data_IF_310240803450
#
_entry.id   IF_310240803450
#
_cell.length_a   1.000
_cell.length_b   1.000
_cell.length_c   1.000
_cell.angle_alpha   90.00
_cell.angle_beta   90.00
_cell.angle_gamma   90.00
#
_symmetry.space_group_name_H-M   'P 1'
#
loop_
_entity.id
_entity.type
_entity.pdbx_description
1 polymer ?
#
# COMPACT_ATOMS: atom_id res chain seq x y z
N UNK A 1 14.97 -1.68 -16.84
CA UNK A 1 14.36 -0.98 -15.84
C UNK A 1 13.98 -1.46 -15.08
N UNK A 2 14.55 -2.62 -13.91
CA UNK A 2 13.56 -2.84 -12.99
C UNK A 2 13.14 -2.20 -12.24
N UNK A 3 11.61 -2.10 -12.36
CA UNK A 3 10.97 -1.32 -11.00
C UNK A 3 10.86 -2.35 -9.86
N UNK A 4 11.96 -2.52 -8.97
CA UNK A 4 11.12 -2.59 -7.61
C UNK A 4 10.32 -1.73 -7.22
N UNK A 5 8.95 -2.19 -6.87
CA UNK A 5 8.13 -1.56 -6.24
C UNK A 5 7.91 -1.76 -5.03
N UNK A 6 8.82 -1.35 -4.51
CA UNK A 6 8.33 -1.46 -2.90
C UNK A 6 7.83 -0.95 -2.51
N UNK A 7 6.38 -1.41 -2.87
CA UNK A 7 5.24 -1.48 -1.77
C UNK A 7 5.24 -1.60 -0.42
N UNK A 8 5.71 -0.72 0.45
CA UNK A 8 5.76 -1.13 1.82
C UNK A 8 6.53 -1.67 2.50
N UNK A 9 7.47 -1.56 3.10
CA UNK A 9 8.31 -2.40 4.02
C UNK A 9 9.95 -2.79 3.38
N UNK A 10 10.80 -2.45 3.90
CA UNK A 10 11.97 -3.27 3.60
C UNK A 10 11.49 -4.77 4.10
N UNK A 11 12.21 -5.74 3.62
CA UNK A 11 12.37 -7.07 4.63
C UNK A 11 12.41 -6.75 5.69
N UNK A 12 11.80 -7.19 7.12
CA UNK A 12 12.68 -7.30 8.20
C UNK A 12 13.83 -7.54 8.39
N UNK A 13 14.19 -8.41 7.69
CA UNK A 13 15.58 -8.86 7.50
C UNK A 13 16.83 -7.63 7.07
N UNK A 14 16.37 -6.11 6.69
CA UNK A 14 17.60 -5.47 6.18
C UNK A 14 18.05 -4.83 7.73
N UNK A 15 18.68 -5.59 7.82
CA UNK A 15 19.31 -4.07 9.64
C UNK A 15 20.18 -3.09 8.71
N UNK A 16 19.27 -2.07 8.97
CA UNK A 16 20.21 -0.38 8.78
C UNK A 16 21.12 -0.84 10.01
N UNK A 17 22.33 -0.46 9.67
CA UNK A 17 23.39 -0.01 10.71
C UNK A 17 23.17 -1.31 11.39
N UNK A 18 23.30 -2.47 11.80
CA UNK A 18 23.01 -3.75 12.47
C UNK A 18 21.93 -3.41 13.25
N UNK A 19 21.09 -2.57 13.73
CA UNK A 19 19.78 -2.53 14.70
C UNK A 19 18.28 -3.00 13.34
N UNK A 20 17.96 -4.16 13.64
CA UNK A 20 16.63 -4.39 13.79
C UNK A 20 15.46 -3.38 14.01
N UNK A 21 14.72 -2.87 13.53
CA UNK A 21 13.87 -2.36 14.39
C UNK A 21 12.25 -3.13 14.78
N UNK A 22 12.66 -3.54 15.94
CA UNK A 22 11.69 -4.40 16.22
C UNK A 22 10.58 -3.70 16.64
N UNK A 23 9.52 -4.18 16.27
CA UNK A 23 8.06 -3.23 16.99
C UNK A 23 8.21 -4.20 17.80
N UNK A 24 7.62 -3.02 18.85
CA UNK A 24 7.11 -3.60 20.38
C UNK A 24 5.89 -4.88 20.56
N UNK A 25 5.13 -5.00 19.27
CA UNK A 25 4.21 -6.15 18.67
C UNK A 25 4.12 -6.68 17.54
N UNK A 26 3.89 -7.37 17.27
CA UNK A 26 3.08 -8.60 16.54
C UNK A 26 2.22 -8.02 15.27
N UNK A 27 1.93 -8.41 14.36
CA UNK A 27 1.74 -8.61 13.34
C UNK A 27 0.15 -8.81 13.94
N UNK A 28 0.09 -10.08 14.12
CA UNK A 28 -1.15 -10.46 14.77
C UNK A 28 -1.88 -9.88 16.63
N UNK A 29 -1.34 -9.28 17.10
CA UNK A 29 -1.60 -8.15 18.24
C UNK A 29 -1.98 -6.96 17.25
N UNK A 30 -1.40 -6.52 16.60
CA UNK A 30 -2.00 -5.35 15.62
C UNK A 30 -3.08 -5.72 15.43
N UNK A 31 -3.40 -6.75 14.29
CA UNK A 31 -4.62 -7.34 13.56
C UNK A 31 -6.14 -7.75 14.50
N UNK A 32 -5.25 -8.03 15.85
CA UNK A 32 -6.27 -8.11 17.62
C UNK A 32 -6.72 -6.49 17.40
N UNK A 33 -5.96 -5.88 17.82
CA UNK A 33 -5.96 -4.35 18.39
C UNK A 33 -6.94 -3.55 16.84
N UNK A 34 -6.79 -4.17 15.40
CA UNK A 34 -7.46 -3.60 14.56
C UNK A 34 -9.51 -4.01 14.58
N UNK A 35 -9.53 -5.39 15.26
CA UNK A 35 -10.77 -5.72 15.52
C UNK A 35 -11.89 -4.81 16.42
N UNK A 36 -11.02 -4.48 17.46
CA UNK A 36 -11.70 -3.96 18.79
C UNK A 36 -12.07 -2.58 18.18
N UNK A 37 -11.45 -2.22 17.35
CA UNK A 37 -12.37 -0.59 16.68
C UNK A 37 -13.54 -0.61 16.13
N UNK A 38 -14.26 0.64 16.58
CA UNK A 38 -15.10 0.79 16.24
C UNK A 38 -15.48 1.66 14.59
N UNK A 39 -15.80 1.41 13.62
CA UNK A 39 -16.00 -0.24 12.92
C UNK A 39 -14.79 -1.01 13.12
N UNK A 40 -14.90 -2.35 13.45
CA UNK A 40 -13.76 -3.02 13.11
C UNK A 40 -13.17 -3.51 11.64
N UNK A 41 -12.07 -2.62 12.01
CA UNK A 41 -10.62 -2.54 10.77
C UNK A 41 -10.04 -3.81 10.60
N UNK A 42 -8.96 -3.95 9.85
CA UNK A 42 -8.17 -4.81 9.50
C UNK A 42 -7.28 -4.06 8.17
N UNK A 43 -5.53 -4.54 7.87
CA UNK A 43 -4.90 -3.72 7.19
C UNK A 43 -5.05 -4.64 5.87
N UNK A 44 -5.13 -3.65 4.90
CA UNK A 44 -5.24 -3.88 2.98
C UNK A 44 -4.32 -5.31 2.79
N UNK A 45 -3.05 -5.27 3.19
CA UNK A 45 -2.82 -6.27 2.70
C UNK A 45 -3.04 -7.58 3.48
N UNK A 46 -3.52 -7.95 4.24
CA UNK A 46 -4.29 -8.93 4.84
C UNK A 46 -5.08 -9.38 4.40
N UNK A 47 -6.17 -8.52 4.11
CA UNK A 47 -7.42 -8.53 3.10
C UNK A 47 -6.65 -9.00 1.46
N UNK A 48 -5.77 -8.79 0.89
CA UNK A 48 -4.84 -9.12 -0.31
C UNK A 48 -4.38 -10.46 -0.10
N UNK A 49 -3.83 -10.75 0.84
CA UNK A 49 -3.20 -12.11 0.95
C UNK A 49 -4.84 -13.12 0.72
N UNK A 50 -5.74 -12.58 1.52
CA UNK A 50 -6.73 -13.15 1.88
C UNK A 50 -7.74 -14.41 0.44
N UNK A 51 -8.11 -15.36 0.32
CA UNK A 51 -8.89 -15.89 -0.16
C UNK A 51 -10.34 -14.65 -0.69
N UNK A 52 -10.81 -14.57 0.17
CA UNK A 52 -12.26 -13.44 0.48
C UNK A 52 -11.76 -12.47 -0.74
N UNK A 53 -10.34 -11.82 -0.55
CA UNK A 53 -10.19 -10.75 -1.82
C UNK A 53 -10.17 -11.45 -3.16
N UNK A 54 -9.23 -12.58 -3.61
CA UNK A 54 -9.89 -13.34 -5.34
C UNK A 54 -11.57 -13.11 -5.60
N UNK A 55 -12.27 -13.83 -4.52
CA UNK A 55 -13.73 -13.77 -4.25
C UNK A 55 -14.25 -12.28 -4.59
N UNK A 56 -14.02 -11.81 -4.14
CA UNK A 56 -14.63 -9.96 -3.83
C UNK A 56 -14.29 -9.23 -5.47
N UNK A 57 -13.60 -9.69 -5.56
CA UNK A 57 -12.59 -9.02 -6.86
C UNK A 57 -13.69 -9.56 -7.99
N UNK A 58 -13.79 -11.10 -7.74
CA UNK A 58 -14.97 -11.51 -9.11
C UNK A 58 -16.29 -11.46 -9.39
N UNK A 59 -16.88 -11.07 -8.21
CA UNK A 59 -18.00 -10.48 -7.72
C UNK A 59 -18.49 -9.32 -7.51
N UNK A 60 -17.49 -8.25 -7.76
CA UNK A 60 -17.50 -6.59 -7.26
C UNK A 60 -19.43 -6.22 -8.42
N UNK A 61 -19.58 -5.27 -7.19
CA UNK A 61 -20.75 -5.00 -7.69
C UNK A 61 -20.48 -3.56 -8.87
N UNK A 62 -19.29 -2.81 -9.04
CA UNK A 62 -19.36 -2.56 -9.98
C UNK A 62 -18.33 -3.02 -11.18
N UNK A 63 -18.09 -2.28 -12.08
CA UNK A 63 -17.10 -2.98 -13.58
C UNK A 63 -15.60 -2.86 -13.01
N UNK A 64 -14.81 -3.95 -13.87
CA UNK A 64 -13.35 -3.24 -13.13
C UNK A 64 -12.91 -2.05 -13.58
N UNK A 65 -13.82 -1.59 -15.06
CA UNK A 65 -13.60 0.05 -15.10
C UNK A 65 -13.13 1.19 -14.26
N UNK A 66 -14.71 0.95 -13.49
CA UNK A 66 -15.35 1.72 -12.27
C UNK A 66 -14.74 1.58 -11.27
N UNK A 67 -14.16 -0.13 -11.13
CA UNK A 67 -12.87 -0.04 -9.67
C UNK A 67 -11.61 0.37 -9.63
N UNK A 68 -11.09 0.58 -11.06
CA UNK A 68 -9.49 1.46 -11.29
C UNK A 68 -9.58 2.52 -11.14
N UNK A 69 -11.32 2.95 -11.80
CA UNK A 69 -11.07 4.34 -11.89
C UNK A 69 -11.48 4.89 -10.40
N UNK A 70 -12.02 4.45 -9.29
CA UNK A 70 -12.25 4.82 -8.06
C UNK A 70 -10.78 4.53 -7.54
N UNK A 71 -10.38 3.43 -7.57
CA UNK A 71 -8.94 3.12 -6.87
C UNK A 71 -8.05 4.21 -7.19
N UNK A 72 -7.59 4.44 -8.25
CA UNK A 72 -6.58 5.28 -8.91
C UNK A 72 -7.13 6.72 -8.31
N UNK A 73 -8.11 7.02 -8.74
CA UNK A 73 -8.56 8.81 -8.09
C UNK A 73 -7.72 8.70 -6.27
N UNK A 74 -8.48 7.74 -5.60
CA UNK A 74 -8.50 8.12 -4.40
C UNK A 74 -6.96 7.62 -3.64
N UNK A 75 -6.20 7.20 -4.82
CA UNK A 75 -5.00 7.30 -3.93
C UNK A 75 -4.17 8.35 -4.67
N UNK A 76 -4.59 9.28 -5.61
CA UNK A 76 -4.37 10.25 -6.60
C UNK A 76 -3.99 11.73 -5.43
N UNK A 77 -3.17 12.66 -5.59
CA UNK A 77 -3.03 13.55 -4.93
C UNK A 77 -4.16 14.78 -5.13
N UNK A 78 -5.23 14.30 -6.19
CA UNK A 78 -6.39 15.29 -6.45
C UNK A 78 -7.66 14.78 -5.46
N UNK A 79 -7.48 13.47 -4.87
CA UNK A 79 -8.30 13.28 -4.05
C UNK A 79 -8.51 14.02 -2.47
N UNK A 80 -9.50 15.16 -1.87
CA UNK A 80 -9.30 15.17 -0.74
C UNK A 80 -8.81 15.26 0.36
N UNK A 81 -9.02 13.48 0.68
CA UNK A 81 -8.69 12.82 1.64
C UNK A 81 -7.22 12.75 1.87
N UNK A 82 -6.45 13.36 0.69
CA UNK A 82 -5.00 13.21 0.77
C UNK A 82 -4.43 14.45 0.78
N UNK A 83 -5.15 15.24 1.29
CA UNK A 83 -4.59 16.81 0.78
C UNK A 83 -3.76 17.28 2.32
N UNK A 84 -3.60 16.56 3.26
CA UNK A 84 -3.65 16.80 4.59
C UNK A 84 -2.86 15.79 4.92
N UNK A 85 -2.21 14.64 4.59
CA UNK A 85 -1.42 13.55 4.93
C UNK A 85 -0.75 14.29 5.74
N UNK A 86 -0.12 13.56 7.24
CA UNK A 86 0.82 13.82 8.03
C UNK A 86 1.49 12.38 8.23
N UNK A 87 2.77 12.07 8.54
CA UNK A 87 3.46 10.79 8.88
C UNK A 87 2.73 10.47 10.07
N UNK A 88 2.82 8.56 10.09
CA UNK A 88 2.01 8.19 11.58
C UNK A 88 3.21 8.10 12.02
N UNK A 89 2.88 8.10 13.59
CA UNK A 89 3.44 8.05 15.02
C UNK A 89 4.32 6.92 15.19
N UNK A 90 5.84 6.31 15.36
CA UNK A 90 5.60 5.19 15.99
C UNK A 90 4.93 4.88 17.33
N UNK A 91 4.09 3.83 17.03
CA UNK A 91 3.97 3.67 18.76
C UNK A 91 4.38 2.32 19.58
N UNK A 92 4.28 2.80 20.88
CA UNK A 92 4.95 1.58 21.85
C UNK A 92 4.14 0.48 21.60
N UNK A 93 2.72 0.33 21.45
CA UNK A 93 1.96 -0.97 21.87
C UNK A 93 0.56 -0.82 20.75
N UNK A 94 0.90 -2.05 20.78
CA UNK A 94 -0.04 -2.59 19.29
C UNK A 94 -1.29 -2.26 19.17
N UNK A 95 -2.29 -1.82 20.27
CA UNK A 95 -3.41 -0.45 20.42
C UNK A 95 -3.30 1.14 20.32
N UNK A 96 -2.28 1.38 20.99
CA UNK A 96 -2.14 2.54 20.25
C UNK A 96 -1.33 2.83 18.20
N UNK A 97 -0.61 1.66 17.74
CA UNK A 97 -0.34 2.01 16.56
C UNK A 97 -1.79 1.43 16.17
N UNK A 98 -2.87 0.35 16.48
CA UNK A 98 -4.12 0.43 15.39
C UNK A 98 -4.69 1.73 15.40
N UNK A 99 -5.12 2.18 16.61
CA UNK A 99 -5.65 3.53 16.76
C UNK A 99 -4.99 5.03 16.12
N UNK A 100 -3.90 5.03 15.87
CA UNK A 100 -2.73 5.81 14.86
C UNK A 100 -2.80 5.43 13.15
N UNK A 101 -2.84 4.30 13.19
CA UNK A 101 -3.19 3.36 11.32
C UNK A 101 -4.47 3.47 11.45
N UNK A 102 -5.25 3.74 12.45
CA UNK A 102 -6.80 4.36 11.87
C UNK A 102 -7.09 5.65 11.66
N UNK A 103 -5.77 6.45 11.56
CA UNK A 103 -6.16 7.59 10.90
C UNK A 103 -5.70 7.55 9.32
N UNK A 104 -4.99 6.62 8.72
CA UNK A 104 -4.93 6.16 7.33
C UNK A 104 -6.65 6.00 6.41
N UNK A 105 -6.63 6.11 5.10
CA UNK A 105 -7.77 5.99 4.34
C UNK A 105 -8.29 4.47 4.93
N UNK A 106 -9.60 4.32 4.25
CA UNK A 106 -10.42 2.96 4.67
C UNK A 106 -9.61 1.93 3.40
N UNK A 107 -9.21 2.44 2.42
CA UNK A 107 -8.42 0.98 1.40
C UNK A 107 -6.84 0.90 1.87
N UNK A 108 -6.23 1.35 3.32
CA UNK A 108 -5.50 0.91 3.52
C UNK A 108 -5.40 0.41 5.14
N UNK A 109 -6.80 1.24 6.03
CA UNK A 109 -6.87 -0.08 7.18
C UNK A 109 -8.43 0.22 7.20
N UNK A 110 -8.48 -1.45 6.40
CA UNK A 110 -10.30 -1.64 5.45
C UNK A 110 -11.12 -1.55 7.08
N UNK A 111 -12.62 -1.35 7.14
CA UNK A 111 -13.29 -2.56 7.24
C UNK A 111 -13.53 -3.73 7.12
N UNK A 112 -13.69 -4.38 8.36
CA UNK A 112 -14.16 -5.93 7.81
C UNK A 112 -15.15 -6.24 7.22
N UNK A 113 -16.15 -5.28 7.53
CA UNK A 113 -17.40 -6.10 6.89
C UNK A 113 -17.67 -5.85 5.55
N UNK A 114 -16.56 -5.09 4.90
CA UNK A 114 -16.65 -5.17 3.53
C UNK A 114 -15.44 -5.36 3.19
N UNK A 115 -15.43 -5.79 1.35
CA UNK A 115 -14.05 -5.79 0.95
C UNK A 115 -13.43 -4.68 -0.20
N UNK A 116 -12.74 -4.93 -0.27
CA UNK A 116 -11.60 -3.24 -1.63
C UNK A 116 -12.83 -3.08 -2.62
N UNK A 117 -13.53 -4.33 -3.51
CA UNK A 117 -14.43 -3.27 -4.24
C UNK A 117 -15.54 -2.78 -4.10
N UNK A 118 -16.34 -3.43 -2.61
CA UNK A 118 -17.63 -2.44 -2.04
C UNK A 118 -16.77 -0.90 -1.58
N UNK A 119 -15.52 -1.06 -1.07
CA UNK A 119 -15.18 0.21 -0.12
C UNK A 119 -14.69 1.04 -1.61
N UNK A 120 -14.35 0.96 -2.49
CA UNK A 120 -13.90 2.01 -3.44
C UNK A 120 -15.30 2.46 -4.51
N UNK A 121 -16.54 1.92 -4.11
CA UNK A 121 -18.06 2.17 -4.80
C UNK A 121 -17.89 3.48 -4.12
N UNK A 122 -17.90 4.29 -3.35
CA UNK A 122 -18.21 5.05 -2.07
C UNK A 122 -16.65 6.27 -2.71
N UNK A 123 -15.49 5.71 -3.16
CA UNK A 123 -14.55 6.99 -3.99
C UNK A 123 -14.48 6.84 -5.62
N UNK A 124 -15.81 6.93 -6.10
CA UNK A 124 -15.83 7.04 -7.20
C UNK A 124 -16.26 8.46 -7.48
N UNK A 125 -15.26 8.98 -8.54
CA UNK A 125 -14.99 10.41 -8.46
C UNK A 125 -16.41 10.99 -9.63
N UNK A 126 -16.60 12.34 -9.47
CA UNK A 126 -17.62 12.99 -10.22
C UNK A 126 -17.45 12.96 -11.98
N UNK A 127 -18.49 12.47 -12.58
CA UNK A 127 -18.31 12.53 -14.17
C UNK A 127 -17.75 13.96 -14.43
N UNK A 128 -17.55 14.95 -13.86
CA UNK A 128 -17.10 16.05 -14.58
C UNK A 128 -15.76 16.27 -14.38
N UNK A 129 -14.91 15.33 -13.37
CA UNK A 129 -13.50 15.17 -12.94
C UNK A 129 -12.97 13.45 -13.87
N UNK A 130 -14.02 12.80 -14.11
CA UNK A 130 -13.31 11.69 -15.38
C UNK A 130 -13.53 12.14 -16.46
N UNK A 131 -14.61 13.25 -16.85
CA UNK A 131 -14.19 13.80 -18.24
C UNK A 131 -13.02 14.89 -18.41
N UNK A 132 -12.73 15.17 -17.65
CA UNK A 132 -11.72 16.53 -17.78
C UNK A 132 -10.15 15.60 -16.99
N UNK A 133 -10.14 14.50 -16.30
CA UNK A 133 -8.73 13.22 -16.03
C UNK A 133 -7.87 13.13 -17.35
N UNK A 134 -7.07 13.66 -17.28
CA UNK A 134 -5.79 13.64 -18.16
C UNK A 134 -4.79 12.32 -18.21
N UNK A 135 -4.80 12.29 -16.87
CA UNK A 135 -3.56 11.68 -16.54
C UNK A 135 -3.52 9.94 -16.14
N UNK A 136 -5.17 9.62 -16.26
CA UNK A 136 -5.49 8.46 -16.13
C UNK A 136 -6.76 8.70 -17.23
N UNK A 137 -7.07 8.90 -18.36
CA UNK A 137 -8.01 8.90 -19.66
C UNK A 137 -9.06 7.63 -19.53
N UNK A 138 -10.31 7.46 -19.63
CA UNK A 138 -10.90 6.50 -19.94
C UNK A 138 -10.68 5.24 -20.58
N UNK A 139 -10.31 5.94 -21.65
CA UNK A 139 -9.81 4.80 -22.46
C UNK A 139 -8.55 4.04 -21.75
N UNK A 140 -7.79 4.37 -21.23
CA UNK A 140 -6.55 3.67 -20.51
C UNK A 140 -7.09 3.12 -19.50
N UNK A 141 -8.42 3.53 -18.38
CA UNK A 141 -9.14 2.77 -17.31
C UNK A 141 -9.63 1.14 -17.64
N UNK A 142 -10.06 1.57 -19.50
CA UNK A 142 -10.72 0.23 -19.61
C UNK A 142 -9.65 -0.70 -19.91
N UNK A 143 -8.61 -0.15 -20.82
CA UNK A 143 -7.71 -1.18 -20.94
C UNK A 143 -7.35 -1.88 -19.41
N UNK A 144 -7.43 -1.19 -18.79
CA UNK A 144 -6.94 -2.26 -17.06
C UNK A 144 -8.42 -3.05 -16.79
N UNK A 145 -9.17 -2.73 -17.25
CA UNK A 145 -10.70 -3.36 -16.88
C UNK A 145 -10.53 -4.18 -17.86
N UNK A 146 -10.19 -4.30 -18.97
CA UNK A 146 -10.53 -5.80 -19.56
C UNK A 146 -8.89 -6.45 -19.53
N UNK A 147 -8.30 -5.80 -19.50
CA UNK A 147 -6.89 -6.93 -19.07
C UNK A 147 -6.78 -8.16 -17.73
N UNK A 148 -7.53 -7.08 -16.39
CA UNK A 148 -7.91 -7.69 -15.28
C UNK A 148 -9.28 -8.45 -15.64
N UNK A 149 -9.91 -8.33 -15.99
CA UNK A 149 -11.32 -9.16 -16.50
C UNK A 149 -10.56 -10.15 -17.13
N UNK A 150 -9.63 -10.80 -17.96
CA UNK A 150 -8.99 -11.58 -18.87
C UNK A 150 -8.58 -12.26 -18.04
N UNK A 151 -7.55 -11.69 -17.09
CA UNK A 151 -6.42 -12.77 -16.19
C UNK A 151 -6.95 -13.18 -15.13
N UNK A 152 -7.67 -12.48 -14.59
CA UNK A 152 -8.34 -12.52 -13.21
C UNK A 152 -7.24 -12.00 -12.28
N UNK A 153 -7.83 -12.03 -10.22
CA UNK A 153 -6.92 -11.31 -9.74
C UNK A 153 -5.71 -12.14 -9.20
N UNK A 154 -6.01 -13.52 -9.00
CA UNK A 154 -4.99 -14.90 -8.51
C UNK A 154 -3.65 -14.30 -8.35
N UNK A 155 -3.64 -14.35 -9.65
CA UNK A 155 -1.82 -13.87 -10.04
C UNK A 155 -1.42 -12.22 -9.32
N UNK A 156 -2.17 -11.26 -9.63
CA UNK A 156 -1.74 -9.94 -9.27
C UNK A 156 -1.56 -10.02 -7.56
N UNK A 157 -2.17 -11.21 -6.76
CA UNK A 157 -2.81 -10.98 -5.59
C UNK A 157 -1.29 -11.87 -5.09
N UNK A 158 -0.51 -12.78 -5.70
CA UNK A 158 0.72 -13.97 -4.82
C UNK A 158 1.37 -12.92 -4.63
N UNK A 159 1.73 -11.27 -4.49
CA UNK A 159 2.52 -10.74 -4.31
C UNK A 159 2.93 -10.34 -2.36
N UNK A 160 1.10 -10.15 -2.36
CA UNK A 160 0.29 -10.22 -0.72
C UNK A 160 0.53 -11.45 -0.32
N UNK A 161 0.37 -12.21 -0.93
CA UNK A 161 -0.06 -13.99 -0.30
C UNK A 161 1.95 -14.18 0.30
N UNK A 162 2.86 -14.11 -0.71
CA UNK A 162 4.12 -14.01 -0.48
C UNK A 162 4.59 -13.70 0.86
N UNK A 163 3.98 -12.38 0.66
CA UNK A 163 4.49 -11.47 1.86
C UNK A 163 4.16 -11.79 3.51
N UNK A 164 2.92 -12.38 3.03
CA UNK A 164 2.28 -12.30 4.78
C UNK A 164 1.90 -13.86 5.03
N UNK A 165 1.59 -15.10 4.31
CA UNK A 165 1.26 -16.49 4.47
C UNK A 165 2.59 -17.03 4.24
N UNK A 166 3.81 -16.93 3.41
CA UNK A 166 4.68 -17.65 3.40
C UNK A 166 5.88 -17.19 3.65
N UNK A 167 6.04 -15.45 4.39
CA UNK A 167 7.19 -15.16 5.16
C UNK A 167 7.84 -15.80 5.61
N UNK A 168 8.15 -16.91 6.64
CA UNK A 168 8.64 -17.68 6.95
C UNK A 168 9.25 -18.38 6.18
N UNK A 169 8.88 -19.14 5.31
CA UNK A 169 9.20 -20.26 4.31
C UNK A 169 10.64 -19.26 3.21
N UNK A 170 9.72 -18.12 3.32
CA UNK A 170 10.80 -17.02 2.22
C UNK A 170 11.89 -16.62 3.18
N UNK A 171 12.05 -16.42 3.88
CA UNK A 171 13.33 -15.37 4.74
C UNK A 171 14.45 -15.88 4.54
N UNK A 172 14.15 -16.87 4.10
CA UNK A 172 15.78 -17.83 3.77
C UNK A 172 16.39 -17.11 2.33
N UNK A 173 15.46 -17.07 1.13
CA UNK A 173 15.74 -16.06 0.11
C UNK A 173 15.95 -14.25 0.69
N UNK A 174 15.11 -14.13 1.32
CA UNK A 174 15.07 -12.79 1.47
C UNK A 174 16.62 -12.32 2.18
N UNK A 175 17.29 -13.06 3.08
CA UNK A 175 18.07 -12.98 4.00
C UNK A 175 19.51 -13.19 2.99
N UNK A 176 19.60 -14.02 1.33
CA UNK A 176 20.31 -13.72 0.80
C UNK A 176 20.84 -12.61 0.14
N UNK A 177 19.75 -11.50 0.21
CA UNK A 177 20.24 -10.07 -0.09
C UNK A 177 20.12 -9.32 1.14
N UNK A 178 20.06 -9.89 2.20
CA UNK A 178 20.12 -8.94 3.71
C UNK A 178 21.72 -8.48 3.65
N UNK A 179 21.96 -7.10 4.36
CA UNK A 179 22.86 -6.41 4.27
C UNK A 179 23.63 -5.99 3.00
N UNK A 180 23.37 -6.16 1.23
CA UNK A 180 23.61 -5.45 0.14
C UNK A 180 22.82 -4.46 -0.34
N UNK A 181 23.82 -3.73 -0.49
CA UNK A 181 23.10 -1.97 -1.17
C UNK A 181 23.10 -2.28 -2.70
N UNK A 182 22.42 -1.11 -3.24
CA UNK A 182 22.35 -0.78 -4.51
C UNK A 182 23.64 0.05 -4.43
N UNK A 183 24.46 -0.71 -5.43
CA UNK A 183 26.18 -0.08 -5.98
C UNK A 183 25.83 0.59 -7.49
N UNK A 184 24.63 1.35 -8.00
CA UNK A 184 24.35 2.11 -9.49
C UNK A 184 23.71 3.16 -8.77
N UNK A 185 23.78 3.84 -9.65
CA UNK A 185 22.96 4.89 -9.58
C UNK A 185 21.32 4.76 -9.58
N UNK A 186 20.27 5.32 -8.22
CA UNK A 186 19.39 4.63 -7.73
C UNK A 186 18.56 6.24 -7.84
N UNK A 187 17.20 6.43 -8.31
CA UNK A 187 15.87 7.07 -7.73
C UNK A 187 15.39 6.50 -7.32
N UNK A 188 15.01 7.05 -6.18
CA UNK A 188 13.63 7.66 -5.27
C UNK A 188 12.72 8.34 -5.59
N UNK A 189 11.09 7.71 -6.30
CA UNK A 189 10.38 9.17 -7.09
C UNK A 189 9.00 8.24 -6.01
N UNK A 190 8.73 9.52 -5.15
CA UNK A 190 7.33 9.30 -4.25
C UNK A 190 6.44 10.80 -4.52
N UNK A 191 5.18 10.34 -4.40
CA UNK A 191 4.61 11.25 -4.43
C UNK A 191 4.64 12.10 -3.11
N UNK A 192 3.96 13.36 -2.66
CA UNK A 192 4.21 14.20 -1.50
C UNK A 192 2.57 13.81 -0.74
N UNK A 193 1.74 13.17 -1.64
CA UNK A 193 0.04 13.61 -0.94
C UNK A 193 -0.07 11.61 -1.30
N UNK A 194 1.03 10.44 -1.08
CA UNK A 194 1.06 9.36 -1.19
C UNK A 194 1.09 8.75 0.32
N UNK A 195 -0.13 8.51 0.34
CA UNK A 195 -0.89 7.68 2.00
C UNK A 195 0.46 6.40 2.25
N UNK A 196 1.07 5.76 1.07
CA UNK A 196 1.82 4.64 1.43
C UNK A 196 2.78 5.35 1.83
N UNK A 197 3.73 6.50 1.24
CA UNK A 197 5.13 6.86 1.55
C UNK A 197 4.94 7.59 3.15
N UNK A 198 3.52 8.59 3.55
CA UNK A 198 3.42 8.54 4.80
C UNK A 198 2.88 7.61 5.56
N UNK A 199 2.96 6.64 5.68
CA UNK A 199 2.81 5.45 6.72
C UNK A 199 4.26 5.04 6.84
N UNK A 200 5.60 5.86 6.66
CA UNK A 200 6.45 5.18 7.02
C UNK A 200 6.87 6.19 8.48
N UNK A 201 7.48 6.25 9.31
CA UNK A 201 7.56 6.89 10.74
C UNK A 201 8.70 7.93 9.61
N UNK A 202 8.41 9.41 10.18
CA UNK A 202 9.09 10.58 9.29
C UNK A 202 9.05 10.62 7.97
N UNK A 203 8.03 9.70 7.31
CA UNK A 203 7.01 10.57 6.04
C UNK A 203 8.52 9.79 4.89
N UNK A 204 7.96 10.40 3.59
CA UNK A 204 8.71 10.24 2.20
C UNK A 204 10.12 10.37 2.93
N UNK A 205 10.87 11.60 3.43
CA UNK A 205 12.07 11.80 3.24
C UNK A 205 13.04 10.83 4.24
N UNK A 206 12.18 10.07 5.32
CA UNK A 206 12.75 8.96 6.03
C UNK A 206 12.87 7.90 5.66
N UNK A 207 12.29 7.65 4.44
CA UNK A 207 12.01 6.56 3.09
C UNK A 207 13.58 6.99 2.66
N UNK A 208 13.63 7.82 1.93
CA UNK A 208 14.43 8.35 1.57
C UNK A 208 16.12 8.20 2.11
N UNK A 209 16.04 8.19 3.30
CA UNK A 209 17.28 8.16 4.29
C UNK A 209 17.78 6.61 4.52
N UNK A 210 16.71 5.75 4.25
CA UNK A 210 17.17 4.23 4.45
C UNK A 210 18.74 3.36 4.36
N UNK A 211 19.33 4.23 3.66
CA UNK A 211 21.01 3.58 2.98
C UNK A 211 21.00 2.75 2.24
N UNK A 212 19.66 2.31 1.55
CA UNK A 212 19.25 1.39 0.34
C UNK A 212 20.34 1.20 -0.75
N UNK A 213 20.86 2.86 -0.05
CA UNK A 213 21.93 3.24 -2.01
C UNK A 213 23.21 3.45 -1.57
N UNK A 214 24.44 3.00 -2.28
CA UNK A 214 25.74 3.79 -1.33
C UNK A 214 25.88 5.17 -2.40
N UNK A 215 25.04 5.32 -3.24
CA UNK A 215 24.49 6.92 -3.84
C UNK A 215 22.82 7.65 -3.20
N UNK A 216 23.41 9.15 -2.96
CA UNK A 216 22.63 9.87 -2.04
C UNK A 216 22.16 10.75 -2.98
N UNK A 217 20.88 10.30 -3.88
CA UNK A 217 20.17 10.63 -4.42
C UNK A 217 18.69 10.52 -4.17
N UNK A 218 18.07 11.03 -3.45
CA UNK A 218 16.67 11.04 -3.32
C UNK A 218 16.13 12.44 -3.69
N UNK A 219 15.31 12.44 -4.81
CA UNK A 219 14.57 13.40 -5.49
C UNK A 219 12.65 13.11 -5.03
N UNK A 220 12.50 14.17 -4.34
CA UNK A 220 11.03 14.33 -3.90
C UNK A 220 10.22 14.56 -5.41
N UNK A 221 9.63 14.56 -5.91
CA UNK A 221 8.49 14.81 -6.92
C UNK A 221 7.45 15.02 -6.73
N UNK A 222 7.24 16.40 -6.45
CA UNK A 222 6.30 17.49 -6.33
C UNK A 222 5.67 17.31 -7.85
N UNK A 223 4.25 16.35 -7.92
CA UNK A 223 3.03 16.80 -8.95
C UNK A 223 1.90 16.98 -7.73
N UNK A 224 1.22 17.81 -8.20
CA UNK A 224 0.11 18.52 -8.18
C UNK A 224 -0.68 17.65 -8.77
#
# INVERSE_FOLDING_TARGET
LTTVASQGGAPPSFPFNGEQRRLAYTAAELDAEFAKLSPPRRDYQDYWASKQADEDMKHMPQSMSDFFRAFYYMKGGEFPGNQNLTPLRPMPTAREAAAENARMPEYYVMRRDRGMPATMVAFMPSKEYIANCKWFTQAECDVYGQEYSAAGWTGALHNYRHRRTAFAANIAEQLTFSGRTIDVPAQLIAGKQDCGANRIAGGPEAAGRTGYTKFAGVQMVDRA
#
